data_IF_208400998294
#
_entry.id   IF_208400998294
#
_cell.length_a   1.000
_cell.length_b   1.000
_cell.length_c   1.000
_cell.angle_alpha   90.00
_cell.angle_beta   90.00
_cell.angle_gamma   90.00
#
_symmetry.space_group_name_H-M   'P 1'
#
loop_
_entity.id
_entity.type
_entity.pdbx_description
1 polymer ?
#
# COMPACT_ATOMS: atom_id res chain seq x y z
N UNK A 1 12.03 0.41 -6.85
CA UNK A 1 13.30 -0.05 -7.22
C UNK A 1 13.65 -1.54 -8.13
N UNK A 2 13.39 -2.61 -7.50
CA UNK A 2 13.12 -3.72 -7.84
C UNK A 2 13.59 -3.94 -9.30
N UNK A 3 11.50 -3.20 -9.66
CA UNK A 3 11.37 -3.45 -11.22
C UNK A 3 12.29 -2.87 -12.14
N UNK A 4 13.16 -1.71 -11.44
CA UNK A 4 14.70 -1.09 -12.56
C UNK A 4 15.43 -2.37 -12.62
N UNK A 5 15.13 -3.37 -11.65
CA UNK A 5 16.60 -4.28 -12.03
C UNK A 5 16.20 -5.55 -13.19
N UNK A 6 14.98 -5.74 -12.27
CA UNK A 6 14.52 -6.44 -13.71
C UNK A 6 13.99 -6.42 -15.07
N UNK A 7 13.19 -5.38 -15.32
CA UNK A 7 12.25 -4.69 -16.31
C UNK A 7 13.68 -3.73 -17.40
N UNK A 8 14.25 -3.16 -17.05
CA UNK A 8 14.70 -1.97 -17.32
C UNK A 8 15.18 -2.16 -19.06
N UNK A 9 15.80 -3.81 -19.00
CA UNK A 9 16.25 -3.97 -20.29
C UNK A 9 15.22 -4.18 -21.37
N UNK A 10 13.83 -4.52 -20.42
CA UNK A 10 13.12 -5.50 -21.51
C UNK A 10 12.31 -4.13 -22.07
N UNK A 11 11.78 -3.47 -20.68
CA UNK A 11 10.98 -2.32 -21.10
C UNK A 11 11.16 -1.23 -20.62
N UNK A 12 11.81 -0.65 -21.66
CA UNK A 12 13.11 0.68 -20.92
C UNK A 12 12.10 1.58 -20.55
N UNK A 13 10.84 1.87 -21.78
CA UNK A 13 10.35 2.73 -22.36
C UNK A 13 9.03 3.05 -20.64
N UNK A 14 8.93 2.25 -20.13
CA UNK A 14 7.96 2.03 -18.78
C UNK A 14 9.05 2.15 -17.72
N UNK A 15 10.08 1.04 -17.56
CA UNK A 15 10.47 0.80 -16.30
C UNK A 15 12.62 1.79 -16.63
N UNK A 16 12.22 2.58 -17.23
CA UNK A 16 14.03 2.59 -17.65
C UNK A 16 14.31 3.66 -16.77
N UNK A 17 13.73 4.49 -15.82
CA UNK A 17 13.89 5.57 -14.80
C UNK A 17 13.38 5.05 -13.68
N UNK A 18 13.62 5.28 -12.22
CA UNK A 18 13.89 4.69 -10.97
C UNK A 18 12.59 5.21 -10.39
N UNK A 19 12.05 6.84 -11.06
CA UNK A 19 10.97 7.61 -10.36
C UNK A 19 10.16 7.09 -10.93
N UNK A 20 9.87 6.20 -12.51
CA UNK A 20 8.74 5.63 -13.18
C UNK A 20 8.45 4.69 -11.92
N UNK A 21 9.19 3.72 -12.12
CA UNK A 21 9.19 2.46 -11.02
C UNK A 21 8.77 2.82 -9.69
N UNK A 22 9.03 3.91 -9.04
CA UNK A 22 8.56 3.88 -7.87
C UNK A 22 6.71 4.30 -8.03
N UNK A 23 6.29 5.22 -8.73
CA UNK A 23 5.20 5.38 -9.29
C UNK A 23 4.58 4.08 -9.73
N UNK A 24 4.86 3.39 -10.26
CA UNK A 24 4.22 1.82 -10.61
C UNK A 24 4.37 1.10 -8.89
N UNK A 25 5.36 1.30 -8.16
CA UNK A 25 5.26 0.31 -7.49
C UNK A 25 4.32 1.22 -6.04
N UNK A 26 3.66 2.05 -6.06
CA UNK A 26 3.06 2.91 -5.23
C UNK A 26 1.54 2.33 -5.72
N UNK A 27 1.22 2.36 -7.05
CA UNK A 27 -0.29 1.48 -7.55
C UNK A 27 -0.19 0.70 -7.34
N UNK A 28 0.57 -0.50 -7.36
CA UNK A 28 0.15 -1.62 -7.16
C UNK A 28 0.21 -1.72 -5.72
N UNK A 29 0.92 -1.20 -5.07
CA UNK A 29 0.67 -1.20 -3.22
C UNK A 29 -0.41 -0.55 -2.77
N UNK A 30 -1.09 0.27 -3.76
CA UNK A 30 -2.36 0.67 -2.99
C UNK A 30 -3.71 0.01 -3.83
N UNK A 31 -3.29 -0.75 -4.47
CA UNK A 31 -4.28 -1.73 -5.26
C UNK A 31 -4.71 -1.15 -6.83
N UNK A 32 -3.96 0.57 -6.78
CA UNK A 32 -5.10 0.73 -8.36
C UNK A 32 -4.57 0.54 -9.27
N UNK A 33 -3.20 0.12 -9.66
CA UNK A 33 -2.69 -0.85 -10.60
C UNK A 33 -3.13 -0.76 -12.03
N UNK A 34 -3.12 0.28 -12.56
CA UNK A 34 -3.02 0.93 -14.03
C UNK A 34 -2.36 -0.28 -15.05
N UNK A 35 -3.13 -0.48 -15.73
CA UNK A 35 -2.87 -1.70 -16.62
C UNK A 35 -1.89 -0.88 -17.88
N UNK A 36 -1.53 0.51 -17.97
CA UNK A 36 -0.47 0.73 -18.72
C UNK A 36 1.44 0.84 -18.87
N UNK A 37 1.31 0.21 -17.10
CA UNK A 37 2.64 -0.38 -16.82
C UNK A 37 2.79 -1.86 -15.91
N UNK A 38 3.45 -2.92 -16.47
CA UNK A 38 2.83 -4.33 -16.30
C UNK A 38 3.96 -4.80 -16.31
N UNK A 39 4.72 -5.51 -15.24
CA UNK A 39 5.79 -6.12 -15.73
C UNK A 39 5.61 -7.88 -16.35
N UNK A 40 6.62 -7.79 -17.26
CA UNK A 40 6.46 -9.17 -17.89
C UNK A 40 7.53 -10.22 -17.90
N UNK A 41 8.25 -9.64 -16.89
CA UNK A 41 9.42 -11.14 -16.36
C UNK A 41 8.74 -11.73 -15.46
N UNK A 42 9.25 -12.73 -15.39
CA UNK A 42 8.96 -14.12 -13.91
C UNK A 42 9.34 -12.97 -12.51
N UNK A 43 10.43 -12.61 -12.42
CA UNK A 43 10.79 -11.58 -10.96
C UNK A 43 9.94 -10.50 -10.99
N UNK A 44 9.66 -9.36 -11.86
CA UNK A 44 9.07 -8.53 -11.83
C UNK A 44 7.55 -9.22 -11.45
N UNK A 45 6.57 -9.69 -12.42
CA UNK A 45 5.77 -10.54 -11.88
C UNK A 45 5.37 -10.99 -10.15
N UNK A 46 6.20 -11.81 -10.09
CA UNK A 46 6.37 -11.99 -8.52
C UNK A 46 6.38 -11.03 -7.29
N UNK A 47 7.09 -10.18 -7.91
CA UNK A 47 7.26 -9.15 -6.65
C UNK A 47 5.81 -8.34 -6.88
N UNK A 48 5.47 -8.41 -7.86
CA UNK A 48 4.15 -7.41 -8.49
C UNK A 48 2.90 -7.86 -7.27
N UNK A 49 2.90 -9.42 -7.47
CA UNK A 49 2.03 -10.27 -6.21
C UNK A 49 2.52 -9.70 -5.36
N UNK A 50 3.72 -9.90 -4.47
CA UNK A 50 3.93 -9.71 -3.44
C UNK A 50 3.80 -8.41 -2.68
N UNK A 51 4.01 -7.32 -3.63
CA UNK A 51 3.97 -5.98 -3.23
C UNK A 51 2.32 -5.89 -3.04
N UNK A 52 1.67 -6.40 -3.69
CA UNK A 52 -0.06 -6.11 -4.00
C UNK A 52 -0.67 -6.66 -2.40
N UNK A 53 -0.06 -7.90 -2.27
CA UNK A 53 -0.54 -8.46 -1.17
C UNK A 53 -0.19 -7.85 0.42
N UNK A 54 0.46 -7.61 0.43
CA UNK A 54 1.15 -6.96 1.30
C UNK A 54 0.86 -5.74 1.54
N UNK A 55 0.78 -4.69 0.94
CA UNK A 55 0.39 -3.59 0.73
C UNK A 55 -1.41 -3.43 1.34
N UNK A 56 -2.17 -4.28 1.02
CA UNK A 56 -3.51 -4.83 0.90
C UNK A 56 -3.33 -4.94 2.16
N UNK A 57 -2.84 -6.23 3.07
CA UNK A 57 -2.99 -6.58 4.40
C UNK A 57 -2.92 -5.48 5.32
N UNK A 58 -1.49 -4.97 5.06
CA UNK A 58 -0.89 -3.98 6.11
C UNK A 58 -2.23 -2.81 5.95
N UNK A 59 -2.60 -2.10 4.37
CA UNK A 59 -3.75 -0.90 4.49
C UNK A 59 -4.92 -1.42 5.22
N UNK A 60 -5.30 -2.58 5.13
CA UNK A 60 -7.01 -3.22 6.45
C UNK A 60 -6.31 -3.10 7.81
N UNK A 61 -4.97 -3.58 7.95
CA UNK A 61 -5.02 -3.31 9.46
C UNK A 61 -4.63 -2.23 9.88
N UNK A 62 -4.35 -0.92 9.17
CA UNK A 62 -4.29 -0.32 9.60
C UNK A 62 -5.35 0.73 9.90
N UNK A 63 -6.53 0.48 8.51
CA UNK A 63 -7.80 0.97 8.96
C UNK A 63 -8.15 0.37 9.75
N UNK A 64 -8.56 -0.56 10.29
CA UNK A 64 -9.21 -1.30 11.47
C UNK A 64 -8.61 -0.97 12.70
N UNK A 65 -7.37 -0.93 12.68
CA UNK A 65 -6.71 -0.12 14.07
C UNK A 65 -6.80 1.39 14.48
N UNK A 66 -6.98 2.05 13.14
CA UNK A 66 -7.17 3.12 13.68
C UNK A 66 -8.47 3.39 14.27
N UNK A 67 -9.78 2.81 13.51
CA UNK A 67 -10.82 2.84 13.67
C UNK A 67 -11.29 2.58 15.37
N UNK A 68 -10.99 1.44 15.35
CA UNK A 68 -10.47 0.93 16.81
C UNK A 68 -9.92 2.08 17.89
N UNK A 69 -8.68 2.31 17.44
CA UNK A 69 -8.29 3.49 18.37
C UNK A 69 -9.54 4.94 18.79
N UNK A 70 -10.18 5.15 17.88
CA UNK A 70 -11.25 6.15 18.08
C UNK A 70 -12.08 5.86 18.82
N UNK A 71 -12.74 4.13 18.10
CA UNK A 71 -14.27 4.08 19.21
C UNK A 71 -13.50 4.03 21.11
N UNK A 72 -11.87 3.52 21.37
CA UNK A 72 -11.90 3.19 22.72
C UNK A 72 -11.73 4.46 23.13
N UNK A 73 -10.98 5.49 22.39
CA UNK A 73 -10.68 7.36 22.61
C UNK A 73 -12.16 7.72 23.12
N UNK A 74 -13.16 7.69 22.46
CA UNK A 74 -14.38 7.90 22.41
C UNK A 74 -14.93 7.48 23.70
N UNK A 75 -14.62 5.93 23.82
CA UNK A 75 -15.45 5.64 25.29
C UNK A 75 -14.63 6.02 26.45
N UNK A 76 -13.55 6.85 26.73
CA UNK A 76 -12.73 6.58 27.60
C UNK A 76 -13.20 8.42 27.46
N UNK A 77 -13.46 8.91 26.90
CA UNK A 77 -14.18 10.56 26.72
C UNK A 77 -15.20 10.50 27.72
N UNK A 78 -16.30 9.73 26.72
CA UNK A 78 -17.69 9.48 27.29
C UNK A 78 -17.93 8.93 28.76
N UNK A 79 -17.21 8.18 29.45
CA UNK A 79 -16.94 7.65 30.67
C UNK A 79 -16.34 8.52 31.81
N UNK A 80 -15.73 9.47 31.01
CA UNK A 80 -15.10 10.60 32.20
C UNK A 80 -15.78 12.02 32.30
N UNK A 81 -16.62 12.20 30.88
CA UNK A 81 -17.71 13.04 31.46
C UNK A 81 -19.28 12.80 31.81
N UNK A 82 -19.18 11.43 32.09
CA UNK A 82 -20.60 10.70 32.75
C UNK A 82 -20.26 10.71 34.26
N UNK A 83 -19.03 10.78 34.61
CA UNK A 83 -18.05 10.93 35.87
C UNK A 83 -18.19 12.48 36.63
N UNK A 84 -18.71 13.34 35.63
CA UNK A 84 -18.09 14.78 35.91
C UNK A 84 -19.37 15.07 36.19
N UNK A 85 -20.55 14.62 35.69
CA UNK A 85 -21.80 15.60 35.68
C UNK A 85 -22.91 14.97 36.51
N UNK A 86 -22.52 13.55 37.29
CA UNK A 86 -23.22 12.63 38.24
C UNK A 86 -22.69 12.74 39.39
#
# INVERSE_FOLDING_TARGET
MWYFFFEKDIQPGVFGSVFRTITHTFLIYTTIGYANTVPVTIGGIIISSLVAIVGTIVGILFLVNVIIGILRTCSIIRRKTEKLFG
#
